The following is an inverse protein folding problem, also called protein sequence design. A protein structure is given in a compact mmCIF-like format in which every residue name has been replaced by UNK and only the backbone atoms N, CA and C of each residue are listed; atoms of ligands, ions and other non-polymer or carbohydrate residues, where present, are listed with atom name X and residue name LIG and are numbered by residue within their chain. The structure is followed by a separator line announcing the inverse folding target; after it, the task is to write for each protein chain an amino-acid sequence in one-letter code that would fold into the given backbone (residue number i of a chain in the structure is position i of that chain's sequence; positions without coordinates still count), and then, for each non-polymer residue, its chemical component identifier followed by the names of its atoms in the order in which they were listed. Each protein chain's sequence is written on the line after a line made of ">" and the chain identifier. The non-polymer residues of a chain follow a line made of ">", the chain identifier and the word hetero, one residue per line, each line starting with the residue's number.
data_IF_462393967221
#
_entry.id   IF_462393967221
#
_cell.length_a   1.000
_cell.length_b   1.000
_cell.length_c   1.000
_cell.angle_alpha   90.00
_cell.angle_beta   90.00
_cell.angle_gamma   90.00
#
_symmetry.space_group_name_H-M   'P 1'
#
loop_
_entity.id
_entity.type
_entity.pdbx_description
1 polymer ?
#
# COMPACT_ATOMS: atom_id res chain seq x y z
N UNK A 1 17.45 10.20 9.59
CA UNK A 1 16.16 10.85 10.07
C UNK A 1 15.51 10.00 9.16
N UNK A 2 14.11 8.82 9.75
CA UNK A 2 12.85 8.16 8.94
C UNK A 2 12.51 9.04 8.34
N UNK A 3 12.34 8.91 6.79
CA UNK A 3 11.51 9.69 6.20
C UNK A 3 9.67 9.86 6.37
N UNK A 4 9.51 11.26 6.73
CA UNK A 4 7.99 11.20 7.06
C UNK A 4 6.88 10.34 5.92
N UNK A 5 7.45 9.84 4.90
CA UNK A 5 6.69 9.74 3.74
C UNK A 5 7.25 8.02 3.33
N UNK A 6 7.61 7.32 4.21
CA UNK A 6 7.85 6.05 3.81
C UNK A 6 6.26 4.94 4.18
N UNK A 7 6.73 4.05 3.50
CA UNK A 7 4.83 3.54 3.27
C UNK A 7 5.46 1.94 3.23
N UNK A 8 4.78 1.25 4.01
CA UNK A 8 4.81 -0.37 3.29
C UNK A 8 3.33 -0.69 2.57
N UNK A 9 3.13 -1.06 1.61
CA UNK A 9 2.22 -2.00 0.67
C UNK A 9 1.89 -3.01 0.54
N UNK A 10 0.37 -3.34 1.26
CA UNK A 10 0.28 -5.15 1.35
C UNK A 10 -0.24 -5.37 0.83
N UNK A 11 -0.27 -6.08 -0.54
CA UNK A 11 -0.44 -6.49 -1.37
C UNK A 11 -1.18 -8.35 -1.25
N UNK A 12 -2.32 -8.31 -0.65
CA UNK A 12 -2.09 -9.87 -0.07
C UNK A 12 -1.03 -10.24 0.96
N UNK A 13 -0.11 -11.18 0.44
CA UNK A 13 0.72 -11.37 1.75
C UNK A 13 2.45 -10.95 1.05
N UNK A 14 2.07 -9.99 0.17
CA UNK A 14 3.13 -9.34 -0.66
C UNK A 14 3.48 -7.82 0.27
N UNK A 15 4.45 -7.98 0.91
CA UNK A 15 5.09 -6.55 1.61
C UNK A 15 5.89 -5.89 1.00
N UNK A 16 5.54 -4.39 -0.08
CA UNK A 16 6.17 -3.77 -0.65
C UNK A 16 6.76 -2.13 -0.09
N UNK A 17 7.70 -2.42 0.27
CA UNK A 17 8.22 -0.81 0.60
C UNK A 17 8.06 0.29 -0.27
N UNK A 18 7.95 1.56 -0.14
CA UNK A 18 7.81 2.34 -0.91
C UNK A 18 7.85 3.72 0.01
N UNK A 19 7.45 4.66 -1.17
CA UNK A 19 7.41 6.24 -0.19
C UNK A 19 6.22 6.98 -0.95
N UNK A 20 5.49 7.85 -0.19
CA UNK A 20 4.76 8.86 -0.82
C UNK A 20 5.15 9.73 -1.63
N UNK A 21 5.07 9.88 -2.75
CA UNK A 21 5.45 11.12 -3.82
C UNK A 21 4.46 12.58 -3.60
N UNK A 22 3.53 12.28 -3.64
CA UNK A 22 2.69 13.32 -3.53
C UNK A 22 1.38 12.95 -2.98
N UNK A 23 0.77 14.07 -2.48
CA UNK A 23 -0.86 13.83 -1.90
C UNK A 23 -1.72 14.62 -2.92
N UNK A 24 -2.53 14.20 -3.35
CA UNK A 24 -3.41 14.60 -4.71
C UNK A 24 -4.83 15.13 -3.51
N UNK A 25 -4.33 16.81 -2.80
CA UNK A 25 -5.04 16.73 -2.05
C UNK A 25 -7.21 17.25 -1.99
N UNK A 26 -7.49 16.78 -2.91
CA UNK A 26 -9.09 16.95 -3.56
C UNK A 26 -9.81 16.01 -3.26
N UNK A 27 -9.51 14.92 -3.44
CA UNK A 27 -10.35 13.73 -3.44
C UNK A 27 -9.76 12.56 -2.91
N UNK A 28 -8.90 12.32 -1.76
CA UNK A 28 -8.11 11.28 -1.29
C UNK A 28 -7.22 10.54 -2.67
N UNK A 29 -6.98 10.97 -3.40
CA UNK A 29 -5.83 10.26 -4.36
C UNK A 29 -4.44 10.72 -4.01
N UNK A 30 -3.55 10.18 -4.08
CA UNK A 30 -1.95 9.80 -3.18
C UNK A 30 -1.35 8.95 -4.64
N UNK A 31 0.05 9.90 -4.70
CA UNK A 31 0.98 9.17 -5.90
C UNK A 31 2.11 8.48 -4.53
N UNK A 32 2.47 7.42 -5.12
CA UNK A 32 3.50 6.48 -4.38
C UNK A 32 4.04 6.01 -5.27
N UNK A 33 5.16 6.15 -4.97
CA UNK A 33 6.65 5.18 -5.72
C UNK A 33 6.72 3.57 -4.90
N UNK A 34 6.27 2.26 -5.15
CA UNK A 34 6.87 1.03 -4.93
C UNK A 34 8.30 0.95 -5.10
N UNK A 35 9.17 0.41 -4.60
CA UNK A 35 10.36 -0.38 -4.30
C UNK A 35 10.31 -1.76 -3.89
N UNK A 36 9.85 -2.37 -5.79
CA UNK A 36 10.18 -3.73 -5.02
C UNK A 36 11.27 -4.36 -5.32
N UNK A 37 11.95 -5.47 -4.75
CA UNK A 37 12.91 -6.12 -4.35
C UNK A 37 13.15 -7.17 -5.79
N UNK A 38 11.75 -6.96 -6.31
CA UNK A 38 11.52 -8.26 -7.45
C UNK A 38 11.49 -7.41 -8.64
N UNK A 39 11.59 -8.09 -9.82
CA UNK A 39 11.76 -7.13 -10.64
C UNK A 39 10.21 -7.20 -11.55
N UNK A 40 9.07 -8.15 -10.93
CA UNK A 40 7.59 -8.35 -11.02
C UNK A 40 6.85 -7.76 -9.91
N UNK A 41 6.28 -6.57 -10.30
CA UNK A 41 5.29 -6.45 -9.66
C UNK A 41 3.71 -7.01 -9.43
N UNK A 42 3.09 -7.66 -8.97
CA UNK A 42 1.85 -7.81 -9.20
C UNK A 42 1.32 -6.75 -9.59
N UNK A 43 1.02 -5.87 -9.28
CA UNK A 43 0.26 -4.67 -9.00
C UNK A 43 -0.19 -3.95 -10.36
N UNK A 44 -1.64 -4.07 -10.55
CA UNK A 44 -2.72 -4.03 -11.64
C UNK A 44 -3.46 -2.75 -11.08
N UNK A 45 -3.61 -1.85 -12.45
CA UNK A 45 -5.12 -1.00 -11.86
C UNK A 45 -6.48 -1.74 -11.51
N UNK A 46 -7.10 -1.36 -10.59
CA UNK A 46 -8.25 -1.97 -9.86
C UNK A 46 -7.55 -2.53 -8.60
N UNK A 47 -6.35 -3.01 -8.50
CA UNK A 47 -5.75 -3.89 -7.36
C UNK A 47 -6.07 -3.03 -6.16
N UNK A 48 -6.48 -3.48 -5.32
CA UNK A 48 -6.60 -2.89 -3.67
C UNK A 48 -5.17 -3.05 -2.88
N UNK A 49 -5.04 -2.69 -2.13
CA UNK A 49 -4.01 -2.64 -1.23
C UNK A 49 -4.10 -2.07 0.37
N UNK A 50 -3.22 -2.86 1.61
CA UNK A 50 -3.22 -1.67 2.68
C UNK A 50 -1.84 -0.83 2.60
N UNK A 51 -1.89 0.51 2.92
CA UNK A 51 -1.07 1.08 3.01
C UNK A 51 -1.01 1.20 4.39
N UNK A 52 0.36 0.65 5.23
CA UNK A 52 1.28 1.16 6.46
C UNK A 52 1.77 2.18 6.33
N UNK A 53 1.43 3.39 6.95
CA UNK A 53 2.63 4.40 7.11
C UNK A 53 3.24 4.10 8.37
N UNK A 54 4.46 5.02 8.51
CA UNK A 54 5.73 4.86 8.92
C UNK A 54 4.97 4.97 10.87
N UNK A 55 3.80 5.49 11.25
CA UNK A 55 3.44 5.39 12.39
C UNK A 55 2.82 4.09 12.99
N UNK A 56 2.88 3.05 11.99
CA UNK A 56 1.73 1.95 11.87
C UNK A 56 0.35 2.57 11.58
N UNK A 57 -0.24 3.07 11.04
CA UNK A 57 -1.34 3.32 10.78
C UNK A 57 -1.79 2.80 9.43
N UNK A 58 -2.99 2.02 9.43
CA UNK A 58 -2.66 1.12 8.04
C UNK A 58 -4.48 1.85 6.98
N UNK A 59 -4.45 2.03 6.07
CA UNK A 59 -5.88 2.22 5.07
C UNK A 59 -5.55 1.56 4.54
N UNK A 60 -6.68 1.39 3.39
CA UNK A 60 -7.14 0.66 2.40
C UNK A 60 -7.38 1.33 1.23
N UNK A 61 -6.85 1.31 0.14
CA UNK A 61 -6.25 1.92 -1.07
C UNK A 61 -6.54 1.21 -2.35
N UNK A 62 -7.13 1.44 -3.65
CA UNK A 62 -7.31 1.53 -4.76
C UNK A 62 -5.97 1.45 -5.46
N UNK A 63 -5.42 1.05 -6.24
CA UNK A 63 -5.21 1.11 -7.49
C UNK A 63 -5.52 2.01 -8.35
N UNK A 64 -5.62 3.15 -8.89
CA UNK A 64 -6.37 3.56 -10.08
C UNK A 64 -5.67 3.59 -11.15
N UNK A 65 -4.66 3.94 -11.20
CA UNK A 65 -3.46 4.46 -12.98
C UNK A 65 -1.81 4.17 -12.32
N UNK A 66 -1.67 3.33 -12.93
CA UNK A 66 0.08 3.65 -13.31
C UNK A 66 0.84 3.97 -13.99
N UNK A 67 1.56 5.30 -13.20
CA UNK A 67 2.15 6.12 -14.10
C UNK A 67 3.50 6.27 -14.60
N UNK A 68 2.90 6.20 -16.19
CA UNK A 68 4.11 5.59 -17.13
C UNK A 68 5.20 6.65 -17.20
N UNK A 69 6.46 6.77 -17.28
CA UNK A 69 7.50 7.80 -17.13
C UNK A 69 8.39 7.89 -15.87
N UNK A 70 7.59 6.93 -14.64
CA UNK A 70 7.93 7.41 -13.52
C UNK A 70 8.18 5.67 -12.67
N UNK A 71 9.21 5.22 -12.32
CA UNK A 71 9.78 3.66 -12.12
C UNK A 71 8.97 3.63 -10.77
N UNK A 72 7.59 2.99 -11.34
CA UNK A 72 7.43 1.89 -10.13
C UNK A 72 6.23 3.32 -9.45
N UNK A 73 5.70 3.85 -9.93
CA UNK A 73 5.07 4.84 -9.31
C UNK A 73 3.09 4.04 -9.88
N UNK A 74 2.82 4.79 -8.61
CA UNK A 74 1.14 4.22 -8.92
C UNK A 74 0.54 5.94 -8.20
N UNK A 75 -0.75 6.30 -8.89
CA UNK A 75 -2.13 6.81 -8.57
C UNK A 75 -2.71 5.74 -7.44
N UNK A 76 -2.61 6.37 -6.69
CA UNK A 76 -3.78 5.58 -5.88
C UNK A 76 -4.72 6.29 -5.25
N UNK A 77 -5.95 6.03 -4.76
CA UNK A 77 -7.33 5.96 -4.82
C UNK A 77 -7.34 5.66 -3.11
N UNK A 78 -7.63 6.40 -1.33
CA UNK A 78 -8.21 6.18 -0.54
C UNK A 78 -9.72 5.50 -0.25
N UNK A 79 -10.16 4.17 0.20
CA UNK A 79 -11.14 3.64 0.11
C UNK A 79 -11.77 3.67 1.38
N UNK A 80 -10.71 3.70 2.55
CA UNK A 80 -11.07 3.92 3.99
C UNK A 80 -10.15 4.05 4.89
N UNK A 81 -10.07 3.89 6.13
CA UNK A 81 -9.32 3.09 7.03
C UNK A 81 -9.58 1.57 7.28
N UNK A 82 -8.28 0.92 7.14
CA UNK A 82 -8.06 -0.36 7.57
C UNK A 82 -8.73 -0.45 8.88
N UNK A 83 -9.57 -0.94 9.09
CA UNK A 83 -9.78 -1.79 10.30
C UNK A 83 -8.95 -2.55 10.93
N UNK A 84 -8.31 -2.36 12.17
CA UNK A 84 -7.40 -3.42 13.08
C UNK A 84 -7.80 -4.71 13.03
N UNK A 85 -8.86 -5.49 12.19
CA UNK A 85 -9.57 -6.54 13.08
C UNK A 85 -9.22 -7.99 11.78
N UNK A 86 -8.35 -8.65 12.25
CA UNK A 86 -8.22 -10.09 11.82
C UNK A 86 -8.26 -10.61 10.87
N UNK A 87 -6.69 -10.93 10.59
CA UNK A 87 -6.20 -11.59 9.11
C UNK A 87 -4.65 -11.68 9.10
N UNK A 88 -4.29 -12.45 10.49
CA UNK A 88 -2.90 -13.80 10.67
C UNK A 88 -3.77 -15.08 10.65
N UNK A 89 -3.67 -15.50 9.37
CA UNK A 89 -4.18 -16.74 9.38
C UNK A 89 -3.57 -18.15 10.61
N UNK A 90 -2.60 -17.71 11.09
CA UNK A 90 -1.77 -17.92 12.20
C UNK A 90 -2.18 -18.19 13.43
N UNK A 91 -3.50 -18.24 13.97
CA UNK A 91 -4.36 -17.68 14.89
C UNK A 91 -5.38 -18.37 14.85
N UNK A 92 -5.45 -19.87 13.97
CA UNK A 92 -6.81 -20.80 14.23
C UNK A 92 -5.80 -22.62 14.23
N UNK A 93 -4.84 -22.81 14.16
CA UNK A 93 -4.18 -23.90 14.76
C UNK A 93 -3.84 -23.98 16.60
N UNK A 94 -4.80 -24.20 17.22
CA UNK A 94 -4.34 -24.84 19.03
C UNK A 94 -5.23 -24.36 19.79
N UNK A 95 -6.77 -25.09 19.59
CA UNK A 95 -7.57 -25.66 20.89
C UNK A 95 -8.11 -26.95 20.14
N UNK A 96 -7.28 -27.94 20.39
CA UNK A 96 -8.06 -28.99 21.09
C UNK A 96 -7.03 -29.84 22.14
#
# INVERSE_FOLDING_TARGET
>A
MREFNSIVAHFGNAAIPGRIEALEGGRGFMRVALDPDVDALPVQEGSECILEMHDGARFRFAVVERLDGHTHAFRMKLLGRASPTLGDPAASSLAE
#
